data_IF_157864936279
#
_entry.id   IF_157864936279
#
_cell.length_a   1.000
_cell.length_b   1.000
_cell.length_c   1.000
_cell.angle_alpha   90.00
_cell.angle_beta   90.00
_cell.angle_gamma   90.00
#
_symmetry.space_group_name_H-M   'P 1'
#
loop_
_entity.id
_entity.type
_entity.pdbx_description
1 polymer ?
#
# COMPACT_ATOMS: atom_id res chain seq x y z
N UNK A 1 20.28 -15.74 0.13
CA UNK A 1 21.61 -14.80 0.49
C UNK A 1 22.04 -14.60 -0.80
N UNK A 2 22.38 -13.52 -1.37
CA UNK A 2 23.13 -13.60 -2.53
C UNK A 2 23.19 -11.72 -2.54
N UNK A 3 24.35 -11.40 -2.14
CA UNK A 3 25.09 -9.77 -1.95
C UNK A 3 26.26 -10.02 -2.45
N UNK A 4 25.82 -10.55 -3.90
CA UNK A 4 26.86 -10.35 -4.22
C UNK A 4 26.49 -9.25 -5.85
N UNK A 5 26.63 -8.36 -5.67
CA UNK A 5 27.41 -7.57 -6.44
C UNK A 5 28.70 -7.42 -6.18
N UNK A 6 29.87 -8.45 -7.32
CA UNK A 6 30.80 -7.73 -7.26
C UNK A 6 31.33 -6.48 -7.57
N UNK A 7 31.93 -5.85 -6.67
CA UNK A 7 32.52 -4.36 -6.41
C UNK A 7 33.80 -5.34 -7.54
N UNK A 8 33.58 -5.20 -9.12
CA UNK A 8 35.34 -5.93 -9.51
C UNK A 8 36.15 -5.11 -9.29
N UNK A 9 36.37 -3.88 -8.93
CA UNK A 9 37.19 -2.77 -8.79
C UNK A 9 38.08 -2.88 -7.40
N UNK A 10 37.70 -3.41 -6.20
CA UNK A 10 38.19 -3.79 -5.06
C UNK A 10 39.84 -4.38 -5.49
N UNK A 11 41.12 -3.18 -5.25
CA UNK A 11 42.48 -3.63 -4.85
C UNK A 11 42.19 -5.11 -3.89
N UNK A 12 43.40 -5.27 -4.04
CA UNK A 12 43.67 -6.86 -3.09
C UNK A 12 43.74 -6.56 -1.44
N UNK A 13 44.33 -5.25 -1.44
CA UNK A 13 44.12 -4.58 0.03
C UNK A 13 43.13 -4.68 0.39
N UNK A 14 42.15 -4.05 -0.13
CA UNK A 14 40.55 -3.85 0.29
C UNK A 14 39.56 -4.79 0.70
N UNK A 15 40.07 -6.23 -0.43
CA UNK A 15 39.77 -7.33 -0.13
C UNK A 15 40.27 -7.66 1.20
N UNK A 16 41.05 -7.65 1.21
CA UNK A 16 41.83 -8.46 2.87
C UNK A 16 41.32 -7.77 4.18
N UNK A 17 41.03 -6.53 3.70
CA UNK A 17 40.62 -5.43 4.82
C UNK A 17 39.53 -5.54 5.03
N UNK A 18 38.43 -5.89 3.81
CA UNK A 18 36.95 -6.02 4.25
C UNK A 18 36.70 -7.46 5.09
N UNK A 19 37.54 -8.49 4.51
CA UNK A 19 37.06 -9.67 4.97
C UNK A 19 38.04 -9.50 6.29
N UNK A 20 38.78 -9.15 6.76
CA UNK A 20 39.22 -8.89 8.36
C UNK A 20 38.16 -8.05 9.00
N UNK A 21 37.60 -7.47 8.53
CA UNK A 21 36.62 -6.15 9.17
C UNK A 21 35.14 -7.01 9.73
N UNK A 22 35.30 -8.04 7.86
CA UNK A 22 33.89 -8.97 8.42
C UNK A 22 33.77 -10.16 9.86
N UNK A 23 35.41 -10.84 9.53
CA UNK A 23 35.64 -12.01 10.28
C UNK A 23 35.83 -11.09 11.81
N UNK A 24 36.40 -10.09 11.77
CA UNK A 24 35.98 -9.02 13.49
C UNK A 24 35.01 -8.61 13.61
N UNK A 25 33.76 -9.18 13.59
CA UNK A 25 32.12 -8.95 14.41
C UNK A 25 31.74 -10.09 14.21
N UNK A 26 31.49 -10.53 15.89
CA UNK A 26 30.63 -11.47 16.00
C UNK A 26 29.22 -11.40 15.69
N UNK A 27 29.18 -12.37 14.94
CA UNK A 27 27.40 -12.44 14.13
C UNK A 27 26.35 -12.70 15.09
N UNK A 28 26.98 -12.96 16.14
CA UNK A 28 26.12 -13.41 17.26
C UNK A 28 25.65 -12.28 18.23
N UNK A 29 26.60 -11.13 18.18
CA UNK A 29 25.84 -9.97 19.18
C UNK A 29 25.79 -8.83 18.36
N UNK A 30 24.67 -9.18 17.24
CA UNK A 30 23.94 -7.80 16.72
C UNK A 30 23.11 -7.24 17.59
N UNK A 31 23.43 -5.50 17.81
CA UNK A 31 22.43 -4.97 18.79
C UNK A 31 21.17 -5.22 18.47
N UNK A 32 19.95 -4.97 18.93
CA UNK A 32 18.59 -5.07 18.26
C UNK A 32 18.40 -3.65 17.69
N UNK A 33 17.22 -3.72 16.86
CA UNK A 33 16.41 -2.76 16.18
C UNK A 33 16.59 -1.32 17.18
N UNK A 34 15.59 -1.57 18.41
CA UNK A 34 15.59 -0.55 18.73
C UNK A 34 17.07 0.28 19.80
N UNK A 35 17.76 -0.51 19.73
CA UNK A 35 19.14 -0.11 20.37
C UNK A 35 20.00 0.73 19.25
N UNK A 36 19.95 -0.16 17.87
CA UNK A 36 20.29 0.98 17.12
C UNK A 36 19.83 2.44 16.83
N UNK A 37 18.42 2.41 16.58
CA UNK A 37 17.32 3.36 16.61
C UNK A 37 17.65 4.59 17.88
N UNK A 38 17.96 3.94 19.02
CA UNK A 38 18.41 4.59 20.19
C UNK A 38 19.52 5.35 20.16
N UNK A 39 20.66 4.35 19.35
CA UNK A 39 21.75 5.26 19.25
C UNK A 39 21.90 6.14 18.18
N UNK A 40 20.46 6.35 17.64
CA UNK A 40 21.00 7.15 16.25
C UNK A 40 20.20 8.20 16.43
N UNK A 41 19.37 8.08 17.59
CA UNK A 41 18.23 9.08 18.49
C UNK A 41 19.79 10.32 18.97
N UNK A 42 20.38 9.63 20.19
CA UNK A 42 20.78 9.92 21.07
C UNK A 42 22.55 10.12 20.59
N UNK A 43 22.72 10.01 19.37
CA UNK A 43 24.03 9.82 19.30
C UNK A 43 24.84 9.65 20.26
N UNK A 44 26.21 10.56 20.28
CA UNK A 44 27.37 10.35 21.24
C UNK A 44 26.96 10.25 23.12
N UNK A 45 25.82 11.12 23.00
CA UNK A 45 24.93 11.30 24.35
C UNK A 45 24.78 9.41 24.69
N UNK A 46 24.33 8.63 24.18
CA UNK A 46 24.29 7.34 24.28
C UNK A 46 25.36 7.03 25.61
N UNK A 47 24.96 6.37 26.36
CA UNK A 47 25.98 5.52 27.46
C UNK A 47 26.81 4.42 26.97
N UNK A 48 26.24 3.67 25.82
CA UNK A 48 27.13 2.67 24.98
C UNK A 48 27.97 3.03 23.82
N UNK A 49 27.51 4.34 23.81
CA UNK A 49 27.60 5.21 21.82
C UNK A 49 28.63 4.32 21.51
N UNK A 50 30.51 4.32 22.43
CA UNK A 50 31.45 3.66 21.29
C UNK A 50 31.59 2.38 20.76
N UNK A 51 31.21 1.56 22.47
CA UNK A 51 30.61 0.26 22.15
C UNK A 51 29.84 -0.36 21.43
N UNK A 52 28.79 -0.04 20.52
CA UNK A 52 27.95 -0.25 19.62
C UNK A 52 28.20 0.46 18.15
N UNK A 53 28.86 1.39 18.36
CA UNK A 53 29.10 2.28 16.87
C UNK A 53 29.95 1.51 16.33
N UNK A 54 31.01 0.67 17.40
CA UNK A 54 31.81 -0.47 16.70
C UNK A 54 31.16 -1.27 16.03
N UNK A 55 30.15 -1.77 16.37
CA UNK A 55 29.32 -3.14 15.75
C UNK A 55 28.99 -2.38 14.69
N UNK A 56 28.11 -0.95 14.84
CA UNK A 56 27.36 -0.27 13.60
C UNK A 56 28.15 -0.36 12.70
N UNK A 57 29.40 0.23 12.93
CA UNK A 57 30.09 0.26 11.15
C UNK A 57 30.62 -0.30 10.94
N UNK A 58 30.83 -1.95 11.35
CA UNK A 58 31.15 -3.19 10.65
C UNK A 58 30.11 -4.21 10.13
N UNK A 59 28.83 -4.20 10.90
CA UNK A 59 28.07 -4.64 10.99
C UNK A 59 27.27 -4.05 9.60
N UNK A 60 27.10 -4.43 8.06
CA UNK A 60 26.36 -3.62 7.30
C UNK A 60 24.91 -3.33 7.38
N UNK A 61 24.42 -4.81 8.23
CA UNK A 61 22.42 -4.07 8.48
C UNK A 61 22.42 -3.37 9.69
N UNK A 62 23.41 -3.36 10.50
CA UNK A 62 23.22 -2.29 12.01
C UNK A 62 22.93 -0.92 11.32
N UNK A 63 24.47 -1.06 10.17
CA UNK A 63 24.72 0.49 9.74
C UNK A 63 23.60 1.21 8.72
N UNK A 64 22.84 0.73 7.52
CA UNK A 64 21.98 0.31 7.09
C UNK A 64 20.55 1.24 8.20
N UNK A 65 20.26 0.26 8.66
CA UNK A 65 19.56 0.43 10.37
C UNK A 65 19.73 2.04 10.68
N UNK A 66 21.13 2.12 10.95
CA UNK A 66 21.28 3.50 11.41
C UNK A 66 21.16 4.50 10.97
N UNK A 67 21.71 5.12 9.73
CA UNK A 67 21.38 5.61 8.51
C UNK A 67 19.85 6.08 8.32
N UNK A 68 19.61 4.90 7.78
CA UNK A 68 17.77 5.29 7.85
C UNK A 68 17.29 5.99 8.77
N UNK A 69 17.46 5.34 10.17
CA UNK A 69 17.17 6.42 11.56
C UNK A 69 17.92 7.97 11.51
N UNK A 70 18.74 7.83 11.49
CA UNK A 70 19.61 9.42 11.56
C UNK A 70 18.38 10.54 10.11
N UNK A 71 18.77 9.76 9.10
CA UNK A 71 17.28 10.25 8.22
C UNK A 71 16.09 10.66 8.25
N UNK A 72 15.33 9.84 8.97
CA UNK A 72 14.08 10.09 9.75
C UNK A 72 14.29 11.25 10.82
N UNK A 73 14.96 11.27 11.24
CA UNK A 73 15.28 12.25 12.52
C UNK A 73 16.19 13.53 11.96
N UNK A 74 16.18 14.25 10.79
CA UNK A 74 16.50 15.00 10.03
C UNK A 74 15.92 15.66 9.58
N UNK A 75 14.63 15.05 9.40
CA UNK A 75 13.34 15.95 8.60
C UNK A 75 12.77 17.06 9.16
N UNK A 76 12.17 17.99 8.22
CA UNK A 76 11.98 19.36 8.84
C UNK A 76 11.44 19.90 10.20
N UNK A 77 10.59 19.18 10.53
CA UNK A 77 9.79 18.92 11.63
C UNK A 77 10.31 19.42 13.14
N UNK A 78 11.93 19.52 13.17
CA UNK A 78 12.67 19.40 14.18
C UNK A 78 12.50 20.58 15.26
N UNK A 79 11.43 21.91 14.24
CA UNK A 79 11.31 23.25 14.89
C UNK A 79 10.49 23.35 16.50
N UNK A 80 9.24 22.22 16.06
CA UNK A 80 8.41 21.93 17.31
C UNK A 80 8.90 21.60 18.84
N UNK A 81 9.97 20.40 18.30
CA UNK A 81 10.41 19.79 20.18
C UNK A 81 11.72 20.43 21.00
N UNK A 82 12.38 21.62 20.08
CA UNK A 82 13.36 22.22 20.85
C UNK A 82 12.63 23.93 21.44
N UNK A 83 11.53 24.01 20.73
CA UNK A 83 11.14 25.68 21.71
C UNK A 83 10.64 25.18 23.36
N UNK A 84 10.17 24.18 23.77
CA UNK A 84 9.26 23.56 24.73
C UNK A 84 11.00 23.51 25.72
N UNK A 85 11.87 23.45 25.48
CA UNK A 85 12.92 23.10 26.46
C UNK A 85 14.51 24.55 26.51
N UNK A 86 14.01 25.56 25.52
CA UNK A 86 14.70 26.32 25.63
C UNK A 86 14.25 27.38 26.28
N UNK A 87 12.76 27.81 27.04
CA UNK A 87 11.92 28.29 27.85
C UNK A 87 11.94 27.95 29.51
N UNK A 88 12.86 26.50 29.53
CA UNK A 88 13.00 26.32 30.96
C UNK A 88 14.56 26.52 31.21
N UNK A 89 15.68 26.57 30.48
CA UNK A 89 16.42 26.55 30.72
C UNK A 89 17.70 27.67 30.87
N UNK A 90 17.65 29.00 31.40
CA UNK A 90 18.66 30.23 31.69
C UNK A 90 17.88 31.31 31.97
N UNK A 91 17.19 31.10 33.22
CA UNK A 91 17.92 33.22 34.05
C UNK A 91 17.24 32.18 35.64
N UNK A 92 17.90 32.73 36.71
CA UNK A 92 18.14 32.78 37.67
C UNK A 92 16.83 33.22 38.54
N UNK A 93 16.41 32.90 40.12
CA UNK A 93 15.58 33.84 41.07
C UNK A 93 14.25 33.95 41.03
N UNK A 94 13.54 33.91 42.55
CA UNK A 94 12.52 32.70 42.54
C UNK A 94 11.19 33.76 43.02
N UNK A 95 11.26 35.23 42.63
CA UNK A 95 10.23 35.77 42.87
C UNK A 95 9.11 36.62 41.49
N UNK A 96 9.41 36.12 40.21
CA UNK A 96 8.97 35.98 38.88
C UNK A 96 8.35 34.61 38.27
N UNK A 97 8.34 33.84 39.18
CA UNK A 97 7.84 32.36 38.80
C UNK A 97 6.25 32.16 38.80
N UNK A 98 5.95 33.30 40.12
CA UNK A 98 4.27 33.17 40.52
C UNK A 98 3.99 33.60 39.27
N UNK A 99 4.34 35.38 38.33
CA UNK A 99 3.82 35.97 38.01
C UNK A 99 3.49 35.52 36.31
N UNK A 100 4.71 34.51 36.24
CA UNK A 100 4.85 33.65 34.82
C UNK A 100 3.82 32.98 34.56
N UNK A 101 3.80 32.03 35.76
CA UNK A 101 3.08 30.92 35.88
C UNK A 101 1.63 31.42 36.12
N UNK A 102 0.89 32.48 36.24
CA UNK A 102 -0.06 33.27 36.18
C UNK A 102 -0.83 33.58 35.07
N UNK A 103 0.69 34.12 34.08
CA UNK A 103 -0.15 35.01 33.07
C UNK A 103 0.07 33.62 32.09
N UNK A 104 0.52 32.29 32.59
CA UNK A 104 0.63 31.43 31.10
C UNK A 104 -0.87 30.54 31.19
N UNK A 105 -1.55 30.32 33.18
CA UNK A 105 -2.84 30.09 32.88
C UNK A 105 -3.65 30.66 32.87
N UNK A 106 -3.67 32.16 32.91
CA UNK A 106 -4.83 33.59 32.06
C UNK A 106 -4.82 32.99 30.22
N UNK A 107 -3.75 32.90 29.79
CA UNK A 107 -3.23 32.79 28.72
C UNK A 107 -4.02 31.32 28.38
N UNK A 108 -3.80 30.04 28.67
CA UNK A 108 -4.15 28.83 28.46
C UNK A 108 -6.26 29.24 28.50
N UNK A 109 -6.65 29.78 29.85
CA UNK A 109 -7.94 30.21 29.64
C UNK A 109 -8.45 31.36 28.48
N UNK A 110 -7.80 32.27 28.43
CA UNK A 110 -8.41 33.00 27.45
C UNK A 110 -8.16 33.07 25.93
N UNK A 111 -8.01 31.63 25.67
CA UNK A 111 -7.90 31.28 24.19
C UNK A 111 -8.47 30.44 24.01
N UNK A 112 -9.91 30.18 23.68
CA UNK A 112 -10.58 28.57 23.54
C UNK A 112 -10.50 28.52 21.91
N UNK A 113 -9.58 27.53 21.68
CA UNK A 113 -10.01 26.92 20.26
C UNK A 113 -8.57 27.00 19.58
N UNK A 114 -7.43 26.99 20.03
CA UNK A 114 -5.93 26.74 18.98
C UNK A 114 -5.18 24.99 19.74
N UNK A 115 -5.41 24.33 20.76
CA UNK A 115 -4.57 23.59 21.41
C UNK A 115 -5.43 22.27 21.38
N UNK A 116 -6.58 21.87 20.74
CA UNK A 116 -7.17 20.66 20.80
C UNK A 116 -6.60 19.45 19.11
N UNK A 117 -5.56 19.76 19.61
CA UNK A 117 -4.93 18.73 18.56
C UNK A 117 -4.49 17.52 19.06
N UNK A 118 -5.36 16.70 18.69
CA UNK A 118 -5.47 15.04 19.38
C UNK A 118 -4.16 14.66 19.46
N UNK A 119 -3.34 13.99 20.70
CA UNK A 119 -2.34 13.66 20.80
C UNK A 119 -2.48 12.04 19.97
N UNK A 120 -3.45 11.19 19.81
CA UNK A 120 -3.31 10.15 18.53
C UNK A 120 -3.17 10.49 17.14
N UNK A 121 -2.62 11.61 16.62
CA UNK A 121 -2.60 11.72 15.49
C UNK A 121 -1.34 11.86 14.97
N UNK A 122 -0.04 11.84 15.55
CA UNK A 122 1.58 11.96 15.36
C UNK A 122 1.44 9.99 15.06
N UNK A 123 1.93 10.31 13.83
CA UNK A 123 2.68 8.72 13.92
C UNK A 123 3.78 8.84 14.48
N UNK A 124 4.47 7.94 15.63
CA UNK A 124 5.49 7.52 16.40
C UNK A 124 6.65 7.46 14.91
N UNK A 125 7.49 7.92 15.71
CA UNK A 125 9.42 7.42 15.11
C UNK A 125 9.11 6.36 14.46
N UNK A 126 8.36 4.98 14.91
CA UNK A 126 8.23 3.85 14.53
C UNK A 126 7.47 3.78 13.12
N UNK A 127 6.64 4.56 13.01
CA UNK A 127 5.28 5.06 11.84
C UNK A 127 6.42 5.51 11.02
N UNK A 128 7.10 6.45 11.05
CA UNK A 128 7.68 7.36 9.94
C UNK A 128 8.95 6.41 9.48
N UNK A 129 10.01 5.82 10.56
CA UNK A 129 10.50 4.17 9.95
C UNK A 129 9.87 3.18 8.72
N UNK A 130 9.01 2.98 9.35
CA UNK A 130 8.02 2.31 8.56
C UNK A 130 7.48 2.59 7.12
N UNK A 131 7.74 3.62 7.05
CA UNK A 131 7.70 4.31 5.85
C UNK A 131 8.39 4.65 4.29
N UNK A 132 9.78 4.31 5.25
CA UNK A 132 11.04 5.16 4.11
C UNK A 132 11.86 4.18 4.30
N UNK A 133 11.92 2.74 4.98
CA UNK A 133 12.90 1.86 4.97
C UNK A 133 13.31 0.57 4.02
N UNK A 134 13.78 -0.06 3.40
CA UNK A 134 13.79 -1.06 1.86
C UNK A 134 14.21 -2.13 3.55
N UNK A 135 14.17 -2.17 4.27
CA UNK A 135 14.76 -3.08 5.61
C UNK A 135 13.58 -3.28 6.12
N UNK A 136 12.99 -2.44 6.26
CA UNK A 136 11.63 -2.13 7.57
C UNK A 136 10.76 -3.24 6.74
N UNK A 137 10.38 -3.04 5.74
CA UNK A 137 9.19 -3.78 5.12
C UNK A 137 10.04 -5.36 4.74
N UNK A 138 11.90 -5.74 4.81
CA UNK A 138 11.77 -7.19 4.62
C UNK A 138 11.75 -7.54 6.09
N UNK A 139 12.27 -6.97 7.04
CA UNK A 139 12.37 -7.30 8.54
C UNK A 139 10.50 -7.69 9.24
N UNK A 140 9.45 -6.98 8.35
CA UNK A 140 8.21 -6.84 9.40
C UNK A 140 7.70 -8.37 8.22
N UNK A 141 8.17 -8.77 7.30
CA UNK A 141 7.69 -9.71 6.04
C UNK A 141 8.09 -10.90 6.64
N UNK A 142 9.94 -11.15 7.33
CA UNK A 142 10.50 -12.15 7.80
C UNK A 142 10.31 -12.40 9.42
N UNK A 143 9.69 -11.16 10.23
CA UNK A 143 9.67 -11.47 11.41
C UNK A 143 7.87 -11.84 11.54
N UNK A 144 6.52 -10.76 10.81
CA UNK A 144 5.59 -11.61 10.84
C UNK A 144 5.07 -12.68 10.68
N UNK A 145 5.46 -13.64 11.58
CA UNK A 145 4.99 -14.69 11.82
C UNK A 145 3.53 -15.59 11.53
N UNK A 146 2.70 -14.09 11.83
CA UNK A 146 0.93 -14.38 11.68
C UNK A 146 0.45 -14.06 10.45
N UNK A 147 1.16 -13.63 9.50
CA UNK A 147 0.37 -13.26 8.27
C UNK A 147 0.88 -14.99 6.50
N UNK A 148 2.34 -15.31 7.23
CA UNK A 148 2.92 -15.73 6.79
C UNK A 148 2.81 -17.95 7.12
N UNK A 149 2.77 -18.29 8.34
CA UNK A 149 2.39 -19.18 9.36
C UNK A 149 3.61 -20.10 8.95
N UNK A 150 4.97 -19.52 8.62
CA UNK A 150 6.34 -20.65 8.89
C UNK A 150 6.51 -20.70 7.61
N UNK A 151 5.37 -20.33 6.53
CA UNK A 151 5.73 -20.85 4.97
C UNK A 151 7.09 -20.10 4.29
N UNK A 152 8.05 -21.12 3.68
CA UNK A 152 9.26 -19.92 2.85
C UNK A 152 8.41 -20.02 1.47
N UNK A 153 8.21 -18.63 1.15
CA UNK A 153 7.68 -18.33 0.38
C UNK A 153 8.91 -18.52 -0.86
N UNK A 154 8.63 -18.71 -1.95
CA UNK A 154 9.35 -18.63 -3.60
C UNK A 154 9.87 -17.21 -3.54
N UNK A 155 10.75 -16.78 -3.60
CA UNK A 155 11.78 -15.57 -3.51
C UNK A 155 10.71 -14.76 -4.57
N UNK A 156 10.33 -15.06 -5.55
CA UNK A 156 9.61 -13.90 -6.48
C UNK A 156 8.09 -14.00 -6.08
N UNK A 157 7.37 -14.58 -4.91
CA UNK A 157 5.88 -14.33 -4.21
C UNK A 157 6.40 -13.51 -3.01
N UNK A 158 7.60 -13.71 -2.39
CA UNK A 158 8.16 -12.91 -1.69
C UNK A 158 7.97 -11.48 -1.95
N UNK A 159 9.05 -11.20 -3.34
CA UNK A 159 8.84 -9.99 -3.52
C UNK A 159 7.87 -9.15 -4.20
N UNK A 160 6.94 -9.82 -4.32
CA UNK A 160 5.78 -9.39 -4.97
C UNK A 160 5.29 -8.99 -3.13
N UNK A 161 4.93 -9.54 -2.25
CA UNK A 161 4.41 -9.58 -0.93
C UNK A 161 5.26 -8.30 -0.68
N UNK A 162 6.38 -7.93 -0.80
CA UNK A 162 7.23 -7.44 0.07
C UNK A 162 6.98 -5.50 -1.04
N UNK A 163 6.80 -5.35 -2.41
CA UNK A 163 6.49 -4.42 -3.11
C UNK A 163 5.25 -3.80 -2.65
N UNK A 164 4.24 -4.42 -2.07
CA UNK A 164 2.34 -4.24 -1.98
C UNK A 164 2.94 -4.05 -0.60
N UNK A 165 3.88 -4.28 0.55
CA UNK A 165 3.64 -3.69 2.00
C UNK A 165 4.73 -2.91 2.06
N UNK A 166 4.94 -1.85 0.92
CA UNK A 166 5.92 -0.86 0.98
C UNK A 166 4.87 0.01 0.90
N UNK A 167 5.41 1.40 1.39
CA UNK A 167 4.47 2.33 1.86
C UNK A 167 4.59 2.94 0.01
N UNK A 168 2.99 3.07 -0.70
CA UNK A 168 2.61 3.71 -1.40
C UNK A 168 3.52 5.43 -1.53
N UNK A 169 4.48 5.77 -2.43
CA UNK A 169 4.55 7.07 -2.70
C UNK A 169 3.74 8.30 -1.87
N UNK A 170 4.02 9.28 -1.18
CA UNK A 170 2.79 10.30 -0.43
C UNK A 170 1.67 10.29 -1.78
N UNK A 171 0.69 10.26 -1.59
CA UNK A 171 -0.02 10.37 -2.56
C UNK A 171 -0.65 12.52 -1.87
N UNK A 172 -1.37 12.84 -3.37
CA UNK A 172 -2.41 13.81 -2.66
C UNK A 172 -3.89 13.26 -2.45
N UNK A 173 -3.83 13.53 -1.10
CA UNK A 173 -5.39 13.24 -0.76
C UNK A 173 -6.29 13.67 -2.14
N UNK A 174 -7.03 12.69 -2.79
CA UNK A 174 -7.64 12.81 -4.17
C UNK A 174 -9.37 12.84 -3.20
N UNK A 175 -10.02 14.13 -3.08
CA UNK A 175 -11.07 13.92 -3.26
C UNK A 175 -12.03 13.11 -3.91
N UNK A 176 -12.89 12.30 -3.45
CA UNK A 176 -13.82 11.77 -4.24
C UNK A 176 -14.60 12.62 -4.57
N UNK A 177 -14.92 12.19 -6.41
CA UNK A 177 -15.86 12.61 -7.22
C UNK A 177 -17.00 12.37 -7.10
N UNK A 178 -17.85 13.06 -6.66
CA UNK A 178 -19.42 12.31 -5.57
C UNK A 178 -20.06 11.87 -7.44
N UNK A 179 -20.28 10.53 -6.90
CA UNK A 179 -21.05 9.33 -7.94
C UNK A 179 -21.94 10.77 -8.21
N UNK A 180 -22.38 11.48 -9.76
CA UNK A 180 -23.75 11.98 -9.93
C UNK A 180 -25.10 10.97 -9.48
N UNK A 181 -25.83 11.12 -8.58
CA UNK A 181 -27.01 10.49 -8.21
C UNK A 181 -27.78 9.27 -8.72
N UNK A 182 -28.16 10.77 -10.40
CA UNK A 182 -28.57 9.97 -11.97
C UNK A 182 -27.50 9.05 -12.55
N UNK A 183 -26.94 7.72 -12.24
CA UNK A 183 -26.49 7.02 -12.74
C UNK A 183 -27.27 5.73 -12.54
N UNK A 184 -26.77 4.33 -13.20
CA UNK A 184 -26.98 3.05 -12.62
C UNK A 184 -25.39 3.00 -12.15
N UNK A 185 -25.55 2.03 -11.07
CA UNK A 185 -24.70 1.44 -10.95
C UNK A 185 -24.00 -0.12 -10.88
N UNK A 186 -22.99 -0.40 -11.95
CA UNK A 186 -22.23 -1.38 -12.05
C UNK A 186 -21.60 -2.45 -11.13
N UNK A 187 -22.07 -3.74 -10.60
CA UNK A 187 -22.02 -4.63 -9.50
C UNK A 187 -20.63 -5.84 -10.37
N UNK A 188 -20.69 -6.41 -11.23
CA UNK A 188 -20.24 -7.31 -11.47
C UNK A 188 -19.95 -7.07 -13.05
N UNK A 189 -18.63 -7.61 -13.77
CA UNK A 189 -17.20 -7.71 -12.78
C UNK A 189 -17.03 -6.11 -12.29
N UNK A 190 -16.81 -6.08 -10.96
CA UNK A 190 -16.82 -5.22 -9.99
C UNK A 190 -15.84 -3.76 -10.51
N UNK A 191 -16.22 -2.98 -10.71
CA UNK A 191 -15.75 -1.72 -11.12
C UNK A 191 -13.78 -1.14 -10.94
N UNK A 192 -14.02 -2.05 -9.55
CA UNK A 192 -13.00 -1.67 -8.68
C UNK A 192 -11.57 -2.46 -9.42
N UNK A 193 -11.98 -3.46 -10.48
CA UNK A 193 -10.93 -4.19 -10.96
C UNK A 193 -10.71 -4.26 -12.53
N UNK A 194 -9.50 -4.00 -12.69
CA UNK A 194 -9.00 -3.82 -13.66
C UNK A 194 -8.35 -5.00 -14.10
N UNK A 195 -9.01 -6.21 -13.68
CA UNK A 195 -8.36 -7.28 -14.70
C UNK A 195 -9.77 -8.82 -13.73
N UNK A 196 -10.10 -9.24 -14.71
CA UNK A 196 -10.87 -10.59 -13.82
C UNK A 196 -10.45 -11.63 -14.07
N UNK A 197 -10.75 -12.64 -13.28
CA UNK A 197 -10.77 -14.49 -14.14
C UNK A 197 -11.54 -15.39 -14.71
N UNK A 198 -12.38 -14.66 -14.37
CA UNK A 198 -13.48 -15.27 -15.28
C UNK A 198 -13.34 -15.37 -16.46
N UNK A 199 -13.31 -15.78 -17.56
CA UNK A 199 -13.26 -15.67 -19.00
C UNK A 199 -15.32 -15.43 -19.28
N UNK A 200 -15.98 -16.76 -18.56
CA UNK A 200 -17.55 -15.93 -18.69
C UNK A 200 -18.30 -15.30 -17.52
N UNK A 201 -17.58 -14.14 -16.82
CA UNK A 201 -18.61 -13.12 -16.31
C UNK A 201 -20.02 -13.15 -16.10
N UNK A 202 -20.24 -13.20 -14.52
CA UNK A 202 -21.58 -12.78 -14.87
C UNK A 202 -22.12 -11.47 -14.62
N UNK A 203 -22.60 -10.62 -15.58
CA UNK A 203 -22.57 -8.75 -15.63
C UNK A 203 -23.88 -9.15 -14.69
N UNK A 204 -23.78 -7.70 -13.90
CA UNK A 204 -24.68 -7.22 -12.58
C UNK A 204 -24.64 -5.97 -12.45
N UNK A 205 -25.47 -5.13 -12.79
CA UNK A 205 -25.95 -3.74 -11.98
C UNK A 205 -27.09 -3.52 -11.25
N UNK A 206 -27.15 -2.50 -10.45
CA UNK A 206 -27.89 -2.22 -9.77
C UNK A 206 -29.15 -0.84 -10.57
N UNK A 207 -30.48 -1.91 -10.51
CA UNK A 207 -31.55 -1.39 -11.16
C UNK A 207 -31.83 -0.11 -10.68
N UNK A 208 -32.14 0.97 -11.98
CA UNK A 208 -32.83 2.22 -11.47
C UNK A 208 -34.24 2.09 -11.41
N UNK A 209 -34.91 3.77 -10.46
CA UNK A 209 -36.27 3.57 -10.12
C UNK A 209 -37.13 3.73 -11.00
N UNK A 210 -37.96 2.83 -11.44
CA UNK A 210 -38.95 2.38 -12.48
C UNK A 210 -38.44 2.04 -13.97
N UNK A 211 -37.10 1.85 -13.98
CA UNK A 211 -36.72 0.93 -15.20
C UNK A 211 -37.33 -0.59 -15.53
N UNK A 212 -37.71 -0.53 -16.74
CA UNK A 212 -38.27 -1.49 -16.92
C UNK A 212 -37.36 -2.70 -18.07
N UNK A 213 -36.77 -2.08 -18.63
CA UNK A 213 -35.70 -2.83 -19.59
C UNK A 213 -34.28 -1.78 -19.82
N UNK A 214 -33.35 -2.34 -20.02
CA UNK A 214 -32.18 -2.16 -19.84
C UNK A 214 -31.12 -2.85 -21.17
N UNK A 215 -29.93 -1.97 -21.86
CA UNK A 215 -29.54 -1.87 -22.82
C UNK A 215 -28.16 -2.42 -22.88
N UNK A 216 -27.74 -3.50 -22.34
CA UNK A 216 -27.01 -3.79 -22.28
C UNK A 216 -25.19 -4.27 -23.57
N UNK A 217 -24.32 -3.63 -23.81
CA UNK A 217 -23.25 -3.29 -24.36
C UNK A 217 -22.17 -3.89 -24.33
N UNK A 218 -21.55 -4.63 -24.69
CA UNK A 218 -19.95 -5.40 -24.13
C UNK A 218 -19.21 -5.25 -25.43
N UNK A 219 -17.82 -4.61 -25.35
CA UNK A 219 -17.05 -4.16 -26.91
C UNK A 219 -15.52 -4.50 -26.14
N UNK A 220 -15.00 -5.10 -27.43
CA UNK A 220 -13.10 -5.22 -27.38
C UNK A 220 -12.91 -4.10 -27.27
N UNK A 221 -11.92 -3.54 -26.20
CA UNK A 221 -11.57 -2.20 -26.15
C UNK A 221 -9.98 -2.64 -27.14
N UNK A 222 -9.35 -3.57 -26.45
CA UNK A 222 -7.73 -3.95 -26.94
C UNK A 222 -7.76 -4.89 -26.59
N UNK A 223 -6.96 -5.84 -27.77
CA UNK A 223 -6.49 -7.30 -27.49
C UNK A 223 -4.87 -7.14 -27.16
N UNK A 224 -4.18 -8.51 -27.32
CA UNK A 224 -3.19 -8.72 -26.71
C UNK A 224 -2.00 -8.53 -28.31
N UNK A 225 -0.96 -7.78 -28.05
CA UNK A 225 -0.50 -6.92 -28.87
C UNK A 225 0.16 -7.41 -30.25
N UNK A 226 -0.30 -8.65 -30.69
CA UNK A 226 0.18 -9.45 -32.20
C UNK A 226 -0.95 -9.16 -33.07
N UNK A 227 -2.44 -8.74 -32.36
CA UNK A 227 -3.28 -8.86 -33.56
C UNK A 227 -4.11 -7.29 -33.95
N UNK A 228 -4.42 -6.81 -34.86
CA UNK A 228 -4.29 -5.26 -35.07
C UNK A 228 -5.87 -5.43 -34.91
N UNK A 229 -6.39 -4.86 -34.28
CA UNK A 229 -7.99 -4.68 -34.07
C UNK A 229 -7.79 -2.88 -34.60
N UNK A 230 -8.82 -2.89 -35.89
CA UNK A 230 -8.90 -1.82 -36.15
C UNK A 230 -10.34 -0.98 -36.01
N UNK A 231 -10.68 -1.48 -35.08
CA UNK A 231 -12.16 -0.96 -34.69
C UNK A 231 -12.73 -2.05 -33.56
N UNK A 232 -13.01 -1.12 -32.55
CA UNK A 232 -13.82 -1.69 -31.22
C UNK A 232 -14.88 -2.31 -32.07
N UNK A 233 -14.85 -4.05 -31.89
CA UNK A 233 -15.51 -4.69 -31.91
C UNK A 233 -16.86 -4.56 -31.08
N UNK A 234 -18.22 -4.76 -31.41
CA UNK A 234 -19.04 -4.61 -30.51
C UNK A 234 -19.16 -6.09 -30.84
N UNK A 235 -19.07 -6.95 -29.26
CA UNK A 235 -19.57 -7.94 -29.15
C UNK A 235 -21.25 -8.65 -28.79
N UNK A 236 -21.51 -7.38 -27.91
CA UNK A 236 -22.49 -7.79 -27.74
C UNK A 236 -23.81 -6.32 -27.44
N UNK A 237 -24.77 -6.53 -28.02
CA UNK A 237 -25.89 -5.27 -27.98
C UNK A 237 -26.95 -5.95 -27.47
N UNK A 238 -27.64 -6.27 -26.68
CA UNK A 238 -28.72 -6.83 -26.32
C UNK A 238 -29.98 -5.70 -25.40
N UNK A 239 -30.78 -6.12 -25.72
CA UNK A 239 -32.23 -5.61 -24.22
C UNK A 239 -32.27 -6.80 -23.29
N UNK A 240 -32.76 -6.57 -22.18
CA UNK A 240 -32.84 -7.23 -20.76
C UNK A 240 -33.58 -6.50 -19.81
N UNK A 241 -34.98 -7.42 -18.83
CA UNK A 241 -35.46 -7.10 -18.16
C UNK A 241 -35.13 -7.00 -17.50
N UNK A 242 -33.78 -7.95 -17.00
CA UNK A 242 -33.57 -8.50 -15.67
C UNK A 242 -32.48 -7.33 -15.37
N UNK A 243 -31.69 -7.22 -13.99
CA UNK A 243 -31.00 -6.48 -13.41
C UNK A 243 -29.18 -7.24 -13.77
N UNK A 244 -29.03 -8.17 -14.70
CA UNK A 244 -27.77 -8.82 -14.91
C UNK A 244 -27.69 -9.66 -16.15
N UNK A 245 -27.02 -10.20 -16.68
CA UNK A 245 -26.60 -10.98 -18.10
C UNK A 245 -25.44 -11.89 -17.91
N UNK A 246 -25.72 -12.66 -18.19
CA UNK A 246 -24.50 -14.12 -18.50
C UNK A 246 -24.19 -14.78 -19.93
N UNK A 247 -23.21 -15.02 -20.33
CA UNK A 247 -22.77 -14.90 -21.65
C UNK A 247 -23.40 -16.59 -22.40
N UNK A 248 -23.68 -16.26 -23.02
CA UNK A 248 -24.26 -17.69 -23.66
C UNK A 248 -23.69 -18.42 -23.64
N UNK A 249 -24.28 -20.33 -23.81
CA UNK A 249 -23.31 -21.36 -23.60
C UNK A 249 -22.39 -21.20 -24.76
N UNK A 250 -21.64 -21.96 -24.63
CA UNK A 250 -20.23 -22.09 -25.54
C UNK A 250 -19.52 -20.83 -25.91
N UNK A 251 -19.65 -19.61 -25.60
CA UNK A 251 -18.91 -18.38 -25.79
C UNK A 251 -18.34 -17.71 -24.08
N UNK A 252 -16.90 -17.63 -24.60
CA UNK A 252 -16.62 -17.38 -23.49
C UNK A 252 -15.04 -15.93 -24.30
N UNK A 253 -15.21 -15.04 -23.00
CA UNK A 253 -13.96 -13.70 -22.98
C UNK A 253 -12.58 -14.31 -23.45
N UNK A 254 -12.10 -13.86 -24.72
CA UNK A 254 -10.54 -14.37 -25.04
C UNK A 254 -10.12 -13.56 -23.75
N UNK A 255 -8.52 -14.21 -23.32
CA UNK A 255 -7.75 -14.26 -21.82
C UNK A 255 -6.95 -13.13 -22.54
N UNK A 256 -6.61 -12.47 -21.86
CA UNK A 256 -5.46 -11.08 -22.04
C UNK A 256 -6.02 -9.79 -22.61
N UNK A 257 -7.57 -10.26 -23.24
CA UNK A 257 -7.94 -9.03 -23.83
C UNK A 257 -8.32 -8.24 -23.27
N UNK A 258 -8.93 -7.18 -23.19
CA UNK A 258 -9.37 -5.37 -22.49
C UNK A 258 -10.89 -5.27 -23.06
N UNK A 259 -11.57 -5.36 -22.33
CA UNK A 259 -13.23 -5.26 -22.61
C UNK A 259 -13.41 -4.08 -22.08
N UNK A 260 -14.58 -3.31 -22.76
CA UNK A 260 -15.63 -2.29 -22.10
C UNK A 260 -17.34 -2.69 -22.53
N UNK A 261 -17.62 -2.21 -21.18
CA UNK A 261 -19.14 -2.64 -20.84
C UNK A 261 -20.29 -1.45 -20.50
N UNK A 262 -21.01 -1.20 -20.46
CA UNK A 262 -22.07 -0.12 -19.67
C UNK A 262 -23.61 -0.76 -20.27
N UNK A 263 -24.41 -0.46 -19.43
CA UNK A 263 -25.64 -0.26 -19.40
C UNK A 263 -26.47 1.05 -19.28
N UNK A 264 -27.77 0.94 -20.32
CA UNK A 264 -28.60 2.13 -20.50
C UNK A 264 -29.95 1.57 -19.86
N UNK A 265 -30.56 2.05 -19.03
CA UNK A 265 -31.72 1.74 -18.72
C UNK A 265 -32.92 2.07 -19.25
N UNK A 266 -33.80 1.92 -20.02
CA UNK A 266 -34.80 2.65 -20.67
C UNK A 266 -36.61 2.50 -19.85
N UNK A 267 -36.98 3.26 -19.73
CA UNK A 267 -38.73 2.98 -19.01
C UNK A 267 -39.35 4.53 -19.42
N UNK A 268 -40.00 5.16 -18.29
CA UNK A 268 -41.13 6.25 -18.29
C UNK A 268 -40.40 7.47 -17.99
N UNK A 269 -38.97 7.26 -17.71
CA UNK A 269 -37.97 8.33 -16.94
C UNK A 269 -37.07 8.79 -17.76
N UNK A 270 -36.21 9.61 -17.60
CA UNK A 270 -34.97 10.20 -18.46
C UNK A 270 -33.81 8.66 -18.56
N UNK A 271 -33.68 8.56 -19.10
CA UNK A 271 -32.97 7.20 -19.90
C UNK A 271 -31.49 7.43 -19.41
N UNK A 272 -31.78 6.44 -18.00
CA UNK A 272 -30.35 6.67 -16.92
C UNK A 272 -29.12 5.73 -17.91
N UNK A 273 -27.73 5.99 -17.51
CA UNK A 273 -26.40 5.56 -18.06
C UNK A 273 -25.45 4.61 -17.30
N UNK A 274 -24.87 3.99 -17.15
CA UNK A 274 -24.11 3.83 -16.33
C UNK A 274 -22.67 4.15 -16.50
N UNK A 275 -21.78 4.77 -15.74
CA UNK A 275 -20.26 4.88 -16.22
C UNK A 275 -19.79 3.26 -17.18
N UNK A 276 -19.06 3.89 -18.10
CA UNK A 276 -18.46 2.83 -18.46
C UNK A 276 -17.41 2.12 -17.53
N UNK A 277 -17.44 0.91 -17.71
CA UNK A 277 -16.17 -0.27 -16.98
C UNK A 277 -15.47 -0.51 -18.21
N UNK A 278 -14.19 -1.03 -17.64
CA UNK A 278 -13.40 -1.51 -18.40
C UNK A 278 -12.75 -2.20 -17.52
N UNK A 279 -12.66 -4.06 -18.04
CA UNK A 279 -12.07 -5.23 -17.79
C UNK A 279 -10.52 -5.91 -18.50
N UNK A 280 -9.51 -6.41 -18.05
CA UNK A 280 -8.86 -7.07 -18.69
C UNK A 280 -9.49 -8.87 -18.09
N UNK A 281 -9.00 -10.03 -19.22
CA UNK A 281 -9.25 -11.04 -18.90
C UNK A 281 -8.38 -11.18 -18.38
N UNK A 282 -7.43 -11.99 -17.14
CA UNK A 282 -6.42 -13.38 -16.75
C UNK A 282 -5.94 -13.81 -18.20
N UNK A 283 -4.24 -13.43 -18.75
CA UNK A 283 -4.15 -14.27 -19.45
C UNK A 283 -3.52 -15.74 -19.03
N UNK A 284 -3.22 -16.43 -19.82
CA UNK A 284 -2.95 -18.13 -19.04
C UNK A 284 -1.86 -18.20 -18.03
N UNK A 285 -0.75 -17.42 -18.54
CA UNK A 285 0.33 -17.37 -17.12
C UNK A 285 -0.52 -16.95 -15.92
N UNK A 286 -1.09 -15.65 -16.22
CA UNK A 286 -1.33 -15.01 -14.76
C UNK A 286 -2.59 -15.73 -13.98
N UNK A 287 -3.73 -16.57 -15.18
CA UNK A 287 -4.60 -17.29 -14.16
C UNK A 287 -3.89 -18.50 -13.47
N UNK A 288 -2.40 -18.75 -14.09
CA UNK A 288 -1.93 -20.28 -13.44
C UNK A 288 -1.33 -19.94 -12.10
N UNK A 289 -0.23 -18.51 -12.11
CA UNK A 289 0.48 -17.75 -10.85
C UNK A 289 -0.65 -17.82 -9.84
N UNK A 290 -2.04 -17.29 -10.30
CA UNK A 290 -3.22 -17.07 -8.98
C UNK A 290 -3.67 -18.17 -8.81
N UNK A 291 -4.08 -19.42 -9.52
CA UNK A 291 -4.08 -20.44 -8.71
C UNK A 291 -3.29 -21.47 -8.22
N UNK A 292 -2.03 -21.23 -8.69
CA UNK A 292 -0.78 -21.47 -7.56
C UNK A 292 -0.74 -20.92 -6.27
N UNK A 293 -0.74 -19.74 -6.46
CA UNK A 293 -1.07 -18.74 -4.72
C UNK A 293 -2.11 -19.37 -4.21
N UNK A 294 -2.99 -19.35 -5.09
CA UNK A 294 -4.18 -20.18 -3.74
C UNK A 294 -4.46 -21.57 -3.61
N UNK A 295 -3.48 -22.76 -3.37
CA UNK A 295 -2.89 -22.80 -3.05
C UNK A 295 -2.47 -23.34 -1.69
N UNK A 296 -1.57 -22.10 -1.67
CA UNK A 296 -0.92 -21.67 -0.41
C UNK A 296 -1.93 -21.71 0.78
N UNK A 297 -3.30 -20.65 0.44
CA UNK A 297 -4.30 -20.50 1.36
C UNK A 297 -3.87 -19.65 2.10
N UNK A 298 -2.93 -18.75 1.77
CA UNK A 298 -2.91 -17.27 2.51
C UNK A 298 -3.17 -16.22 2.16
N UNK A 299 -3.90 -16.03 2.75
CA UNK A 299 -4.90 -14.56 2.10
C UNK A 299 -4.12 -13.53 2.13
N UNK A 300 -2.84 -12.95 2.60
CA UNK A 300 -2.15 -11.87 2.32
C UNK A 300 -0.94 -12.05 1.20
N UNK A 301 -1.13 -13.15 1.58
CA UNK A 301 -0.36 -13.46 -0.48
C UNK A 301 -1.06 -13.16 -1.67
N UNK A 302 -2.57 -14.00 -1.39
CA UNK A 302 -3.25 -13.66 -2.35
C UNK A 302 -4.05 -12.25 -2.95
N UNK A 303 -4.21 -11.51 -1.34
CA UNK A 303 -4.62 -10.45 -1.61
C UNK A 303 -3.19 -9.43 -2.73
N UNK A 304 -1.96 -9.81 -1.75
CA UNK A 304 -0.51 -8.77 -2.69
C UNK A 304 -0.93 -9.83 -4.46
N UNK A 305 -0.76 -10.73 -4.65
CA UNK A 305 -1.06 -11.51 -6.10
C UNK A 305 -2.47 -10.05 -6.62
N UNK A 306 -3.40 -10.07 -6.08
CA UNK A 306 -4.94 -9.62 -6.70
C UNK A 306 -4.11 -8.42 -6.69
N UNK A 307 -4.05 -7.89 -5.94
CA UNK A 307 -3.20 -6.09 -6.33
C UNK A 307 -2.33 -5.88 -7.68
N UNK A 308 -1.52 -7.01 -7.57
CA UNK A 308 -0.20 -7.15 -8.78
C UNK A 308 -1.08 -7.19 -10.00
N UNK A 309 -2.02 -7.77 -10.28
CA UNK A 309 -2.70 -8.32 -11.40
C UNK A 309 -3.96 -7.11 -11.72
N UNK A 310 -3.98 -6.31 -10.74
CA UNK A 310 -5.30 -4.74 -10.59
C UNK A 310 -6.20 -5.74 -10.16
N UNK A 311 -6.69 -6.49 -9.77
CA UNK A 311 -7.93 -7.04 -9.58
C UNK A 311 -8.03 -6.60 -7.44
N UNK A 312 -8.09 -4.87 -7.59
CA UNK A 312 -7.81 -4.39 -6.28
C UNK A 312 -8.95 -4.34 -5.93
N UNK A 313 -10.15 -4.20 -6.09
CA UNK A 313 -11.16 -4.45 -5.03
C UNK A 313 -11.17 -6.39 -4.41
N UNK A 314 -11.03 -6.89 -5.21
CA UNK A 314 -10.55 -8.59 -4.70
C UNK A 314 -9.58 -7.74 -3.81
N UNK A 315 -8.10 -7.74 -4.08
CA UNK A 315 -7.49 -7.27 -2.80
C UNK A 315 -7.78 -7.00 -1.22
N UNK A 316 -8.59 -5.47 -1.72
CA UNK A 316 -9.46 -5.17 -0.50
C UNK A 316 -10.08 -6.01 0.38
N UNK A 317 -10.98 -6.68 -0.54
CA UNK A 317 -11.58 -7.45 0.33
C UNK A 317 -10.98 -8.66 1.13
N UNK A 318 -10.14 -9.09 0.62
CA UNK A 318 -9.32 -10.15 0.66
C UNK A 318 -8.69 -9.60 2.04
N UNK A 319 -8.23 -8.55 2.17
CA UNK A 319 -7.17 -7.86 3.30
C UNK A 319 -8.19 -7.35 4.49
N UNK A 320 -9.78 -6.90 4.09
CA UNK A 320 -10.55 -6.79 5.32
C UNK A 320 -10.99 -7.89 5.72
N UNK A 321 -11.03 -9.06 5.54
CA UNK A 321 -10.77 -10.57 6.06
C UNK A 321 -9.07 -11.05 7.01
N UNK A 322 -8.07 -10.40 6.31
CA UNK A 322 -6.80 -10.22 6.94
C UNK A 322 -6.82 -9.42 8.13
N UNK A 323 -7.55 -7.86 8.37
CA UNK A 323 -7.44 -6.90 9.09
C UNK A 323 -8.36 -7.39 10.25
N UNK A 324 -9.51 -8.04 9.75
CA UNK A 324 -10.48 -8.44 11.04
C UNK A 324 -9.93 -9.99 11.81
N UNK A 325 -9.22 -10.48 11.35
CA UNK A 325 -8.82 -11.55 11.69
C UNK A 325 -7.29 -11.60 12.66
N UNK A 326 -7.09 -9.59 12.12
CA UNK A 326 -5.42 -9.59 12.54
C UNK A 326 -5.74 -8.01 13.25
N UNK A 327 -6.64 -7.34 13.92
CA UNK A 327 -6.59 -6.31 14.42
C UNK A 327 -5.90 -5.18 14.83
N UNK A 328 -4.97 -5.92 15.78
CA UNK A 328 -3.87 -5.63 16.68
C UNK A 328 -2.61 -5.12 15.47
N UNK A 329 -2.63 -6.10 14.32
CA UNK A 329 -1.66 -6.28 13.67
C UNK A 329 -1.20 -4.71 12.72
N UNK A 330 -0.29 -3.62 12.75
CA UNK A 330 -0.04 -2.72 12.36
C UNK A 330 0.32 -3.10 10.49
N UNK A 331 0.62 -4.43 10.55
CA UNK A 331 1.06 -4.57 9.14
C UNK A 331 -0.01 -5.12 8.18
N UNK A 332 -0.67 -5.46 8.84
CA UNK A 332 -2.44 -5.84 8.51
C UNK A 332 -3.28 -4.51 7.95
N UNK A 333 -2.82 -3.67 8.70
CA UNK A 333 -3.37 -2.23 8.54
C UNK A 333 -3.12 -1.43 7.85
N UNK A 334 -2.13 -1.38 7.25
CA UNK A 334 -1.08 -1.21 6.18
C UNK A 334 -1.46 -1.52 5.61
N UNK A 335 -1.07 -2.36 5.22
CA UNK A 335 -1.64 -2.88 3.87
C UNK A 335 -3.02 -2.90 3.16
N UNK A 336 -3.74 -3.30 4.11
CA UNK A 336 -5.53 -2.45 3.61
C UNK A 336 -5.39 -1.23 3.53
N UNK A 337 -4.96 -0.50 4.17
CA UNK A 337 -4.54 0.99 3.21
C UNK A 337 -4.23 1.05 2.02
N UNK A 338 -3.17 0.46 1.87
CA UNK A 338 -2.40 0.46 0.80
C UNK A 338 -3.25 -0.10 -0.23
N UNK A 339 -3.74 -1.36 -0.23
CA UNK A 339 -4.85 -1.11 -1.56
C UNK A 339 -6.06 -0.39 -1.59
N UNK A 340 -6.42 0.24 -0.21
CA UNK A 340 -7.77 1.09 -0.66
C UNK A 340 -7.03 2.19 -1.54
N UNK A 341 -5.85 2.75 -1.02
CA UNK A 341 -5.16 3.99 -1.88
C UNK A 341 -5.46 3.57 -3.38
N UNK A 342 -5.00 2.41 -3.92
CA UNK A 342 -4.65 1.93 -5.19
C UNK A 342 -6.01 2.00 -5.97
N UNK A 343 -7.15 0.95 -5.10
CA UNK A 343 -8.37 0.73 -5.32
C UNK A 343 -8.74 2.14 -5.74
N UNK A 344 -8.95 3.15 -5.32
CA UNK A 344 -9.41 4.57 -5.08
C UNK A 344 -8.68 5.31 -6.36
N UNK A 345 -7.46 5.24 -6.47
CA UNK A 345 -6.84 5.83 -7.95
C UNK A 345 -7.30 5.12 -9.16
N UNK A 346 -7.46 3.68 -9.20
CA UNK A 346 -8.21 2.95 -9.87
C UNK A 346 -9.32 3.45 -10.48
N UNK A 347 -10.44 3.43 -9.61
CA UNK A 347 -11.56 4.50 -9.39
C UNK A 347 -12.18 5.51 -9.91
N UNK A 348 -10.96 6.50 -9.77
CA UNK A 348 -10.80 8.02 -9.96
C UNK A 348 -10.18 8.11 -11.36
N UNK A 349 -8.84 7.54 -11.25
CA UNK A 349 -8.45 7.74 -13.02
C UNK A 349 -8.32 6.66 -14.20
N UNK A 350 -9.59 6.05 -13.51
CA UNK A 350 -9.99 4.95 -14.59
C UNK A 350 -8.91 4.22 -15.14
N UNK A 351 -8.96 3.49 -16.65
CA UNK A 351 -7.63 2.31 -16.79
C UNK A 351 -6.31 3.58 -17.10
N UNK A 352 -6.23 4.31 -17.96
CA UNK A 352 -5.15 4.90 -17.89
C UNK A 352 -4.19 5.56 -17.67
N UNK A 353 -4.17 5.32 -15.88
CA UNK A 353 -3.74 5.50 -14.87
C UNK A 353 -2.81 4.41 -14.68
N UNK A 354 -2.47 3.47 -15.30
CA UNK A 354 -1.76 1.88 -15.19
C UNK A 354 -0.61 2.32 -15.59
N UNK A 355 0.64 2.41 -14.88
CA UNK A 355 1.47 2.59 -15.36
C UNK A 355 2.46 1.12 -16.33
#
# INVERSE_FOLDING_TARGET
>A
MRWHRQIDDWTPLEQRLAEHVRGAVPTDSCPSVRRVIELAAHGRRHGDWARHMRHVVCCPACLQTFREAREALRGPERHQWWGARAALGRTGWPRRTALVVAAALLFCFLVPGRWSGDPQQRPSILARLRAGSRVAGELVLCADRVLFQEHLLPHDLAQMVLSFYRAPHPLPRIQLRETHPKQLALLSPPPGNATICDARPLFRWKGGEGARQYRFRLEVAAGPQDQPWQRAERLLDLVSSQGWYSLPAGLELSRGCTYRWFVEAGGRSEALRSPVAMFRVLNAAEAELLERVRKFKLPALIAAVYDRLGMYQDAVDMLAEVRSANPESPVARVAFWNAEQRLYRHLNLGFAALP
#
